data_IF_032893492303
#
_entry.id   IF_032893492303
#
_cell.length_a   1.000
_cell.length_b   1.000
_cell.length_c   1.000
_cell.angle_alpha   90.00
_cell.angle_beta   90.00
_cell.angle_gamma   90.00
#
_symmetry.space_group_name_H-M   'P 1'
#
loop_
_entity.id
_entity.type
_entity.pdbx_description
1 polymer ?
#
# COMPACT_ATOMS: atom_id res chain seq x y z
N UNK A 1 11.81 -8.99 -18.77
CA UNK A 1 10.54 -8.06 -19.01
C UNK A 1 10.94 -7.13 -17.68
N UNK A 2 10.50 -7.19 -16.63
CA UNK A 2 10.50 -6.18 -15.69
C UNK A 2 11.28 -5.27 -15.61
N UNK A 3 12.99 -5.63 -16.48
CA UNK A 3 14.25 -4.47 -16.22
C UNK A 3 13.57 -3.35 -17.27
N UNK A 4 12.93 -3.72 -18.35
CA UNK A 4 12.44 -2.51 -19.11
C UNK A 4 11.04 -1.88 -19.15
N UNK A 5 10.16 -2.52 -18.31
CA UNK A 5 8.85 -1.50 -17.86
C UNK A 5 8.85 -1.51 -16.49
N UNK A 6 9.29 -1.63 -15.83
CA UNK A 6 9.20 -1.55 -14.13
C UNK A 6 10.74 -1.59 -13.13
N UNK A 7 12.07 -1.07 -13.52
CA UNK A 7 13.22 -1.46 -12.90
C UNK A 7 13.17 -1.40 -11.29
N UNK A 8 12.14 -0.89 -10.60
CA UNK A 8 11.80 -0.80 -9.68
C UNK A 8 11.48 -2.24 -8.59
N UNK A 9 10.84 -3.01 -9.92
CA UNK A 9 10.35 -4.47 -9.19
C UNK A 9 11.57 -5.50 -9.69
N UNK A 10 12.50 -5.09 -10.71
CA UNK A 10 13.51 -6.51 -11.08
C UNK A 10 14.69 -5.78 -9.76
N UNK A 11 14.94 -4.66 -9.48
CA UNK A 11 15.96 -4.48 -8.01
C UNK A 11 15.41 -5.10 -6.82
N UNK A 12 13.69 -5.04 -6.90
CA UNK A 12 13.37 -5.95 -5.56
C UNK A 12 13.50 -7.22 -5.84
N UNK A 13 13.81 -7.80 -6.81
CA UNK A 13 13.75 -9.66 -7.12
C UNK A 13 15.14 -9.65 -6.58
N UNK A 14 16.18 -8.94 -7.49
CA UNK A 14 17.68 -8.76 -7.12
C UNK A 14 17.66 -9.35 -5.89
N UNK A 15 16.96 -7.88 -4.97
CA UNK A 15 17.34 -7.94 -3.48
C UNK A 15 16.76 -9.38 -2.69
N UNK A 16 16.30 -10.15 -3.43
CA UNK A 16 14.96 -10.85 -2.82
C UNK A 16 15.95 -12.31 -3.15
N UNK A 17 16.81 -12.50 -4.31
CA UNK A 17 17.19 -13.58 -5.16
C UNK A 17 17.42 -14.39 -4.47
N UNK A 18 17.64 -14.20 -2.71
CA UNK A 18 18.06 -15.84 -2.24
C UNK A 18 16.78 -16.06 -1.17
N UNK A 19 15.89 -15.35 -1.46
CA UNK A 19 14.68 -15.91 -0.74
C UNK A 19 14.02 -16.86 -0.55
N UNK A 20 13.90 -17.56 -0.09
CA UNK A 20 13.23 -19.01 -0.14
C UNK A 20 11.97 -19.61 -0.21
N UNK A 21 11.47 -18.17 -0.37
CA UNK A 21 9.52 -18.51 -0.02
C UNK A 21 9.60 -18.32 -1.65
N UNK A 22 9.98 -17.23 -2.06
CA UNK A 22 9.54 -17.01 -3.66
C UNK A 22 9.45 -17.89 -4.77
N UNK A 23 9.30 -19.54 -4.27
CA UNK A 23 9.03 -19.94 -5.06
C UNK A 23 7.45 -20.94 -5.21
N UNK A 24 6.99 -20.11 -3.90
CA UNK A 24 5.52 -20.79 -2.99
C UNK A 24 4.74 -19.31 -4.03
N UNK A 25 5.19 -18.34 -4.33
CA UNK A 25 4.20 -17.08 -4.75
C UNK A 25 4.28 -17.54 -6.42
N UNK A 26 5.22 -17.88 -6.87
CA UNK A 26 5.33 -18.04 -8.68
C UNK A 26 4.68 -18.76 -9.19
N UNK A 27 3.72 -19.26 -9.78
CA UNK A 27 3.56 -20.24 -10.90
C UNK A 27 4.51 -20.21 -12.41
N UNK A 28 4.99 -21.40 -12.23
CA UNK A 28 5.99 -21.53 -13.03
C UNK A 28 5.71 -22.38 -14.33
N UNK A 29 3.89 -23.02 -14.76
CA UNK A 29 3.65 -23.62 -15.51
C UNK A 29 3.67 -23.09 -16.82
N UNK A 30 3.67 -21.98 -16.77
CA UNK A 30 3.70 -21.21 -18.23
C UNK A 30 4.02 -19.77 -17.88
N UNK A 31 4.15 -18.53 -19.28
CA UNK A 31 4.40 -17.43 -19.04
C UNK A 31 3.19 -16.85 -18.29
N UNK A 32 1.62 -17.27 -18.89
CA UNK A 32 0.72 -16.23 -18.75
C UNK A 32 0.57 -16.53 -16.80
N UNK A 33 0.47 -17.73 -16.63
CA UNK A 33 0.63 -18.24 -14.72
C UNK A 33 1.56 -17.31 -14.37
N UNK A 34 2.61 -17.23 -14.89
CA UNK A 34 4.01 -17.03 -13.97
C UNK A 34 3.57 -15.03 -13.82
N UNK A 35 3.46 -14.73 -15.27
CA UNK A 35 2.73 -13.18 -15.39
C UNK A 35 1.77 -12.86 -14.26
N UNK A 36 0.69 -13.70 -13.93
CA UNK A 36 -0.68 -13.48 -12.89
C UNK A 36 0.15 -13.39 -11.48
N UNK A 37 1.32 -14.21 -11.29
CA UNK A 37 1.70 -15.06 -10.36
C UNK A 37 2.48 -13.89 -9.59
N UNK A 38 3.28 -13.05 -10.36
CA UNK A 38 4.03 -11.60 -10.56
C UNK A 38 3.77 -10.58 -9.46
N UNK A 39 2.50 -10.49 -9.31
CA UNK A 39 1.49 -9.23 -8.37
C UNK A 39 1.79 -10.09 -6.89
N UNK A 40 1.42 -10.71 -6.62
CA UNK A 40 1.62 -11.94 -5.54
C UNK A 40 3.52 -11.84 -5.13
N UNK A 41 3.87 -12.57 -5.68
CA UNK A 41 5.33 -12.54 -5.76
C UNK A 41 6.14 -11.15 -5.06
N UNK A 42 5.96 -9.98 -5.87
CA UNK A 42 6.08 -9.06 -5.51
C UNK A 42 5.80 -8.15 -4.12
N UNK A 43 4.51 -8.24 -4.14
CA UNK A 43 3.57 -8.15 -3.14
C UNK A 43 4.26 -8.63 -1.34
N UNK A 44 4.75 -9.96 -1.64
CA UNK A 44 5.08 -10.67 -0.72
C UNK A 44 6.50 -10.82 -0.32
N UNK A 45 7.46 -10.23 -1.38
CA UNK A 45 9.04 -10.00 -1.35
C UNK A 45 9.23 -8.66 -0.55
N UNK A 46 8.20 -7.59 -1.18
CA UNK A 46 8.00 -6.59 -0.37
C UNK A 46 8.17 -6.68 0.90
N UNK A 47 7.18 -7.29 1.46
CA UNK A 47 7.02 -7.77 2.83
C UNK A 47 8.18 -8.64 3.87
N UNK A 48 8.93 -9.27 2.72
CA UNK A 48 10.15 -9.78 3.17
C UNK A 48 11.42 -8.78 3.69
N UNK A 49 11.48 -8.11 2.32
CA UNK A 49 12.33 -6.58 2.46
C UNK A 49 12.30 -5.52 3.53
N UNK A 50 11.03 -5.10 3.63
CA UNK A 50 10.53 -4.29 5.14
C UNK A 50 10.55 -4.59 5.93
N UNK A 51 9.93 -6.04 6.56
CA UNK A 51 10.00 -6.57 8.15
C UNK A 51 10.87 -7.25 8.16
N UNK A 52 12.09 -7.14 7.30
CA UNK A 52 13.60 -7.72 7.64
C UNK A 52 14.10 -7.20 9.20
N UNK A 53 14.52 -7.87 10.48
CA UNK A 53 14.97 -7.39 11.23
C UNK A 53 15.93 -6.34 11.56
N UNK A 54 16.99 -6.72 10.27
CA UNK A 54 17.99 -5.78 10.32
C UNK A 54 17.25 -4.36 9.92
N UNK A 55 16.97 -3.89 9.67
CA UNK A 55 15.76 -2.91 9.13
C UNK A 55 14.74 -2.45 9.67
N UNK A 56 13.81 -3.12 10.69
CA UNK A 56 12.41 -2.81 10.96
C UNK A 56 12.33 -3.51 12.69
N UNK A 57 12.13 -2.46 13.44
CA UNK A 57 11.50 -3.30 14.88
C UNK A 57 9.81 -3.19 14.96
N UNK A 58 9.61 -3.95 15.01
CA UNK A 58 7.68 -4.03 15.25
C UNK A 58 7.22 -2.96 16.16
N UNK A 59 6.71 -2.24 15.84
CA UNK A 59 6.18 -0.75 16.43
C UNK A 59 7.18 0.15 16.91
N UNK A 60 8.32 0.12 16.36
CA UNK A 60 9.22 1.10 16.75
C UNK A 60 9.72 2.10 15.54
N UNK A 61 10.08 1.19 14.57
CA UNK A 61 10.96 1.69 13.47
C UNK A 61 10.13 0.76 12.25
N UNK A 62 10.00 1.47 11.10
CA UNK A 62 9.61 0.46 9.56
C UNK A 62 10.67 0.57 8.99
N UNK A 63 10.77 -0.29 7.90
CA UNK A 63 11.53 0.11 6.24
C UNK A 63 10.22 0.35 5.32
N UNK A 64 10.95 0.83 4.02
CA UNK A 64 9.50 0.38 3.13
C UNK A 64 10.22 0.77 1.61
N UNK A 65 10.57 0.05 0.88
CA UNK A 65 10.92 -0.24 -0.06
C UNK A 65 9.69 0.61 -1.79
N UNK A 66 10.23 1.80 -1.80
CA UNK A 66 10.10 2.86 -2.13
C UNK A 66 10.35 2.64 -4.02
N UNK A 67 11.13 2.80 -4.48
CA UNK A 67 11.57 2.51 -6.07
C UNK A 67 13.16 2.07 -6.42
N UNK A 68 13.56 1.62 -7.55
CA UNK A 68 14.67 1.16 -7.43
C UNK A 68 16.00 2.16 -6.91
N UNK A 69 15.69 3.57 -6.96
CA UNK A 69 16.55 4.54 -5.82
C UNK A 69 16.25 4.73 -4.92
N UNK A 70 15.07 4.85 -4.53
CA UNK A 70 14.53 5.12 -2.97
C UNK A 70 13.89 4.06 -1.59
N UNK A 71 14.83 4.24 -0.63
CA UNK A 71 13.94 3.27 0.23
C UNK A 71 13.87 4.24 1.03
N UNK A 72 12.99 4.02 2.19
CA UNK A 72 12.76 4.60 3.49
C UNK A 72 13.47 3.67 4.49
N UNK A 73 14.32 3.78 5.49
CA UNK A 73 15.13 3.13 6.49
C UNK A 73 15.07 3.68 7.99
N UNK A 74 14.18 2.96 8.94
CA UNK A 74 14.48 3.06 10.47
C UNK A 74 13.52 4.60 10.08
N UNK A 75 12.20 4.30 10.02
CA UNK A 75 11.30 5.60 9.90
C UNK A 75 10.69 4.82 11.63
N UNK A 76 10.56 5.81 12.38
CA UNK A 76 9.88 6.08 13.78
C UNK A 76 8.73 6.05 13.42
N UNK A 77 7.89 5.23 14.27
CA UNK A 77 6.57 5.04 14.40
C UNK A 77 6.02 5.09 16.00
N UNK A 78 6.41 5.53 16.90
CA UNK A 78 6.18 5.48 18.11
C UNK A 78 5.04 4.66 18.62
N UNK A 79 5.26 3.37 18.15
CA UNK A 79 4.02 2.67 18.97
C UNK A 79 2.43 2.74 18.03
N UNK A 80 1.59 3.18 18.39
CA UNK A 80 0.61 3.87 18.15
C UNK A 80 -0.74 2.49 18.63
N UNK A 81 -1.83 2.46 18.06
CA UNK A 81 -3.07 1.82 18.17
C UNK A 81 -3.56 0.89 17.15
N UNK A 82 -4.45 -0.15 17.89
CA UNK A 82 -4.77 -1.24 16.76
C UNK A 82 -5.35 -0.62 15.73
N UNK A 83 -5.10 -1.23 14.65
CA UNK A 83 -6.04 -0.70 12.90
C UNK A 83 -7.44 -1.14 13.33
N UNK A 84 -7.93 -2.37 13.87
CA UNK A 84 -9.66 -2.37 14.16
C UNK A 84 -10.16 -1.22 14.67
N UNK A 85 -9.45 -0.18 15.72
CA UNK A 85 -10.10 1.03 15.80
C UNK A 85 -10.76 1.79 15.04
N UNK A 86 -10.33 1.24 13.38
CA UNK A 86 -11.05 2.49 11.72
C UNK A 86 -12.42 1.99 11.63
N UNK A 87 -12.57 0.64 11.90
CA UNK A 87 -13.52 -0.01 11.62
C UNK A 87 -15.00 0.93 11.50
N UNK A 88 -15.11 1.53 12.89
CA UNK A 88 -16.31 2.48 12.47
C UNK A 88 -16.65 3.55 11.80
N UNK A 89 -15.36 4.24 11.61
CA UNK A 89 -15.48 5.06 10.66
C UNK A 89 -15.66 4.27 8.82
N UNK A 90 -15.90 2.94 8.25
CA UNK A 90 -16.23 2.06 7.29
C UNK A 90 -17.83 1.91 7.69
N UNK A 91 -18.35 2.99 6.34
CA UNK A 91 -19.94 2.55 6.71
C UNK A 91 -20.54 2.55 5.44
N UNK A 92 -19.63 1.57 4.70
CA UNK A 92 -20.11 1.06 3.22
C UNK A 92 -19.63 -0.83 3.83
N UNK A 93 -19.93 -0.81 2.29
CA UNK A 93 -19.56 -2.53 2.20
C UNK A 93 -18.70 -2.31 1.23
N UNK A 94 -17.72 -1.67 0.82
CA UNK A 94 -17.27 -1.97 -0.19
C UNK A 94 -15.45 -2.49 0.06
N UNK A 95 -15.14 -2.31 0.83
CA UNK A 95 -13.66 -2.94 1.30
C UNK A 95 -13.80 -4.18 2.61
N UNK A 96 -14.80 -5.11 2.10
CA UNK A 96 -15.84 -5.80 3.57
C UNK A 96 -15.23 -7.59 3.66
N UNK A 97 -14.48 -8.01 2.46
CA UNK A 97 -13.16 -9.19 2.47
C UNK A 97 -12.14 -8.75 2.99
N UNK A 98 -11.59 -7.25 2.53
CA UNK A 98 -10.55 -6.90 3.55
C UNK A 98 -10.39 -6.63 4.61
N UNK A 99 -11.65 -5.88 5.19
CA UNK A 99 -12.00 -5.71 6.26
C UNK A 99 -12.02 -6.99 7.45
N UNK A 100 -12.60 -7.92 6.90
CA UNK A 100 -12.40 -9.21 7.62
C UNK A 100 -11.07 -9.48 8.25
N UNK A 101 -9.84 -9.68 6.84
CA UNK A 101 -8.68 -10.29 6.79
C UNK A 101 -7.88 -9.12 7.48
N UNK A 102 -8.25 -8.02 7.84
CA UNK A 102 -6.80 -6.66 8.06
C UNK A 102 -7.54 -6.02 9.33
N UNK A 103 -8.87 -6.30 9.53
CA UNK A 103 -9.26 -5.46 10.83
C UNK A 103 -9.77 -5.96 11.93
N UNK A 104 -11.04 -6.96 11.27
CA UNK A 104 -12.22 -8.11 12.27
C UNK A 104 -11.27 -8.92 12.19
N UNK A 105 -10.19 -9.50 12.09
CA UNK A 105 -9.32 -10.79 12.06
C UNK A 105 -8.93 -10.35 13.50
N UNK A 106 -8.94 -11.56 14.24
CA UNK A 106 -8.36 -11.44 15.50
C UNK A 106 -6.51 -11.18 16.39
N UNK A 107 -6.32 -11.10 15.00
CA UNK A 107 -4.54 -11.39 15.14
C UNK A 107 -3.72 -10.29 14.80
N UNK A 108 -4.35 -10.05 12.89
CA UNK A 108 -4.61 -8.84 11.99
C UNK A 108 -4.67 -7.77 12.24
N UNK A 109 -5.76 -7.36 12.84
CA UNK A 109 -6.84 -6.45 13.44
C UNK A 109 -6.09 -5.83 14.27
N UNK A 110 -5.24 -6.15 15.26
CA UNK A 110 -4.22 -6.03 16.27
C UNK A 110 -2.84 -5.10 15.94
N UNK A 111 -2.92 -5.11 14.72
CA UNK A 111 -1.57 -5.01 14.08
C UNK A 111 -2.15 -3.07 14.17
N UNK A 112 -0.67 -2.26 14.65
CA UNK A 112 -0.90 -0.84 14.23
C UNK A 112 -0.18 -0.23 13.14
N UNK A 113 0.06 1.19 13.60
CA UNK A 113 0.42 1.81 12.13
C UNK A 113 1.60 1.32 11.26
N UNK A 114 2.83 0.44 11.75
CA UNK A 114 3.21 -0.68 10.86
C UNK A 114 2.64 -1.31 10.03
N UNK A 115 1.39 -2.48 10.34
CA UNK A 115 0.73 -3.10 9.59
C UNK A 115 0.03 -2.56 8.69
N UNK A 116 -0.64 -1.07 8.76
CA UNK A 116 -1.05 -0.06 7.80
C UNK A 116 -0.07 0.30 6.78
N UNK A 117 1.01 0.49 6.82
CA UNK A 117 1.81 0.92 6.46
C UNK A 117 2.72 0.03 5.25
N UNK A 118 2.69 -1.81 6.24
CA UNK A 118 3.36 -2.30 5.24
C UNK A 118 2.81 -3.04 4.24
N UNK A 119 1.52 -3.45 4.19
CA UNK A 119 0.20 -3.82 3.29
C UNK A 119 -0.12 -2.90 2.43
N UNK A 120 0.12 -1.57 2.42
CA UNK A 120 -0.15 -0.80 1.84
C UNK A 120 0.91 -0.52 0.89
N UNK A 121 2.59 -0.71 1.29
CA UNK A 121 3.50 -0.45 0.90
C UNK A 121 3.87 -1.88 -0.68
N UNK A 122 3.22 -3.19 0.27
CA UNK A 122 3.67 -4.47 -0.82
C UNK A 122 2.35 -4.13 -2.03
N UNK A 123 1.14 -3.75 -1.37
CA UNK A 123 0.51 -3.31 -2.21
C UNK A 123 0.61 -2.16 -3.71
N UNK A 124 1.35 -1.04 -3.29
CA UNK A 124 2.11 -0.29 -4.16
C UNK A 124 3.27 -1.17 -4.96
N UNK A 125 3.82 -2.28 -4.75
CA UNK A 125 4.91 -2.51 -5.33
C UNK A 125 4.26 -4.22 -6.37
N UNK A 126 2.84 -4.59 -5.59
CA UNK A 126 2.43 -5.77 -6.55
C UNK A 126 1.56 -4.85 -7.44
N UNK A 127 0.48 -3.94 -7.19
CA UNK A 127 0.07 -2.92 -8.66
C UNK A 127 0.65 -2.79 -9.68
N UNK A 128 1.85 -1.92 -9.41
CA UNK A 128 2.93 -1.45 -10.65
C UNK A 128 3.28 -3.11 -11.51
N UNK A 129 3.74 -4.24 -10.52
CA UNK A 129 4.11 -5.26 -11.16
C UNK A 129 3.10 -6.20 -12.18
N UNK A 130 1.69 -6.22 -11.63
CA UNK A 130 0.39 -6.59 -12.05
C UNK A 130 0.42 -5.77 -13.54
N UNK A 131 0.62 -4.12 -13.44
CA UNK A 131 0.02 -3.12 -14.25
C UNK A 131 0.98 -3.77 -15.78
N UNK A 132 2.44 -3.62 -15.28
CA UNK A 132 3.30 -4.01 -16.34
C UNK A 132 3.11 -5.15 -17.43
N UNK A 133 2.34 -6.47 -17.19
CA UNK A 133 2.10 -7.55 -17.45
C UNK A 133 0.57 -7.76 -17.90
N UNK A 134 -0.03 -6.62 -17.62
CA UNK A 134 -1.35 -6.59 -17.70
C UNK A 134 -2.31 -7.57 -18.94
N UNK A 135 -1.44 -7.82 -20.10
CA UNK A 135 -1.42 -8.06 -21.08
C UNK A 135 -1.60 -9.86 -21.41
N UNK A 136 -0.99 -10.37 -20.01
CA UNK A 136 -0.69 -11.63 -20.01
C UNK A 136 -0.96 -12.20 -18.78
N UNK A 137 -2.47 -11.40 -18.02
CA UNK A 137 -3.38 -11.40 -16.99
C UNK A 137 -4.58 -11.80 -17.75
N UNK A 138 -5.37 -13.01 -18.02
CA UNK A 138 -6.07 -13.18 -18.35
C UNK A 138 -7.26 -13.88 -17.37
N UNK A 139 -8.71 -12.81 -18.19
CA UNK A 139 -9.94 -12.83 -17.29
C UNK A 139 -10.25 -11.57 -16.56
N UNK A 140 -11.64 -11.26 -16.05
CA UNK A 140 -12.03 -10.16 -15.17
C UNK A 140 -11.89 -10.73 -14.06
N UNK A 141 -11.10 -9.55 -12.89
CA UNK A 141 -11.16 -9.99 -11.52
C UNK A 141 -9.70 -11.02 -11.29
N UNK A 142 -8.99 -11.42 -12.44
CA UNK A 142 -7.95 -12.30 -12.55
C UNK A 142 -6.63 -12.09 -11.29
N UNK A 143 -6.78 -10.45 -10.90
CA UNK A 143 -5.79 -9.97 -9.99
C UNK A 143 -6.19 -9.04 -9.06
N UNK A 144 -6.13 -8.80 -7.66
CA UNK A 144 -6.79 -7.91 -6.82
C UNK A 144 -6.27 -6.57 -6.49
N UNK A 145 -4.94 -6.70 -7.61
CA UNK A 145 -4.12 -5.38 -6.83
C UNK A 145 -4.47 -4.06 -7.00
N UNK A 146 -5.63 -3.83 -7.87
CA UNK A 146 -6.36 -2.36 -7.46
C UNK A 146 -6.73 -2.24 -6.18
N UNK A 147 -8.09 -3.13 -5.47
CA UNK A 147 -8.20 -3.56 -4.13
C UNK A 147 -7.78 -3.20 -3.23
N UNK A 148 -6.33 -3.85 -3.11
CA UNK A 148 -5.24 -4.25 -1.79
C UNK A 148 -5.03 -2.32 -1.69
N UNK A 149 -3.68 -1.50 -2.97
CA UNK A 149 -4.03 -1.06 -2.97
C UNK A 149 -4.82 0.13 -2.38
N UNK A 150 -6.25 0.16 -3.35
CA UNK A 150 -7.32 1.30 -2.67
C UNK A 150 -7.47 1.00 -1.04
N UNK A 151 -7.93 -0.03 -0.78
CA UNK A 151 -8.51 -0.26 0.38
C UNK A 151 -7.02 0.13 1.43
N UNK A 152 -5.41 -0.60 1.15
CA UNK A 152 -4.81 0.11 2.42
C UNK A 152 -4.48 1.45 2.60
N UNK A 153 -4.75 2.01 1.31
CA UNK A 153 -4.48 3.61 1.32
C UNK A 153 -5.80 4.05 2.44
N UNK A 154 -7.06 3.27 1.92
CA UNK A 154 -8.10 3.73 3.16
C UNK A 154 -8.07 3.83 3.99
N UNK A 155 -7.29 2.69 4.77
CA UNK A 155 -6.70 2.35 5.94
C UNK A 155 -6.01 3.20 6.65
N UNK A 156 -5.21 3.53 6.22
CA UNK A 156 -3.83 4.94 6.45
C UNK A 156 -4.65 5.99 6.09
N UNK A 157 -5.40 6.27 5.75
CA UNK A 157 -5.95 7.91 5.84
C UNK A 157 -7.51 7.75 6.89
N UNK A 158 -7.87 6.81 7.03
CA UNK A 158 -8.96 6.42 8.63
C UNK A 158 -8.08 6.25 9.71
N UNK A 159 -6.71 5.43 9.68
CA UNK A 159 -5.99 5.57 10.79
C UNK A 159 -5.45 6.60 10.90
N UNK A 160 -4.57 8.02 10.12
CA UNK A 160 -4.46 9.26 10.79
C UNK A 160 -5.61 9.69 11.36
N UNK A 161 -6.59 10.00 10.99
CA UNK A 161 -8.00 10.36 11.11
C UNK A 161 -8.37 9.87 12.88
N UNK A 162 -8.57 8.13 13.15
CA UNK A 162 -8.39 8.40 14.75
C UNK A 162 -7.09 8.81 15.40
N UNK A 163 -6.17 8.33 14.73
CA UNK A 163 -4.89 9.40 15.76
C UNK A 163 -5.76 10.68 16.10
N UNK A 164 -5.61 11.70 15.16
CA UNK A 164 -5.77 12.68 15.65
C UNK A 164 -7.27 12.79 16.44
N UNK A 165 -8.16 12.28 15.96
CA UNK A 165 -9.90 12.28 17.06
C UNK A 165 -9.23 11.81 18.66
N UNK A 166 -8.71 10.55 18.26
CA UNK A 166 -9.02 10.04 19.75
C UNK A 166 -7.52 9.82 20.14
N UNK A 167 -6.39 10.12 19.58
CA UNK A 167 -5.01 9.83 19.98
C UNK A 167 -4.22 10.54 19.72
N UNK A 168 -4.51 12.12 20.37
CA UNK A 168 -3.90 13.26 20.24
C UNK A 168 -1.97 13.21 20.92
N UNK A 169 -2.22 12.61 22.07
CA UNK A 169 -0.52 12.57 22.21
C UNK A 169 0.12 11.38 21.25
N UNK A 170 -0.07 10.65 20.73
CA UNK A 170 0.02 10.00 19.41
C UNK A 170 0.29 10.07 18.10
N UNK A 171 -0.89 11.53 17.38
CA UNK A 171 -0.91 12.14 16.78
C UNK A 171 0.11 12.82 16.72
N UNK A 172 0.29 13.93 17.55
CA UNK A 172 1.17 15.07 18.03
C UNK A 172 3.38 14.28 18.10
N UNK A 173 3.06 13.32 18.47
CA UNK A 173 4.15 12.48 18.59
C UNK A 173 4.41 11.88 16.06
N UNK A 174 3.88 11.63 16.11
CA UNK A 174 3.67 11.24 14.41
C UNK A 174 4.10 12.14 13.59
N UNK A 175 2.89 13.14 13.98
CA UNK A 175 3.22 14.72 13.04
C UNK A 175 3.96 15.28 13.26
N UNK A 176 5.30 15.39 14.04
CA UNK A 176 6.59 15.84 14.24
C UNK A 176 7.46 14.87 13.07
N UNK A 177 7.06 13.91 12.79
CA UNK A 177 8.26 12.88 12.41
C UNK A 177 8.62 12.62 10.99
N UNK A 178 9.34 13.82 10.57
CA UNK A 178 9.83 13.81 9.30
C UNK A 178 9.99 13.05 8.54
N UNK A 179 10.40 11.85 8.53
CA UNK A 179 10.70 10.52 8.12
C UNK A 179 8.86 10.05 7.68
N UNK A 180 8.35 9.93 9.07
CA UNK A 180 6.99 9.27 8.57
C UNK A 180 6.35 9.95 7.64
N UNK A 181 6.03 11.59 7.99
CA UNK A 181 5.52 12.34 6.95
C UNK A 181 5.58 12.20 5.22
N UNK A 182 7.32 12.14 5.41
CA UNK A 182 7.51 11.91 3.97
C UNK A 182 7.10 10.71 3.20
N UNK A 183 7.49 9.50 4.19
CA UNK A 183 6.31 7.94 3.71
C UNK A 183 5.41 8.16 3.41
N UNK A 184 4.09 8.41 4.33
CA UNK A 184 2.44 8.91 4.30
C UNK A 184 2.49 9.64 2.97
N UNK A 185 3.47 10.63 2.79
CA UNK A 185 3.33 11.46 1.34
C UNK A 185 3.63 10.80 0.57
N UNK A 186 4.42 10.02 0.46
CA UNK A 186 4.81 9.22 -1.10
C UNK A 186 3.82 8.19 -1.42
N UNK A 187 3.07 7.29 -0.10
CA UNK A 187 2.92 6.19 -0.04
C UNK A 187 0.81 6.77 -1.06
N UNK A 188 0.53 7.90 -0.33
CA UNK A 188 -0.32 8.53 -1.31
C UNK A 188 -0.41 9.19 -2.35
N UNK A 189 0.55 9.29 -3.06
CA UNK A 189 1.46 9.83 -3.96
C UNK A 189 1.54 9.32 -5.07
N UNK A 190 1.74 7.62 -4.62
CA UNK A 190 2.26 6.34 -5.18
C UNK A 190 0.78 5.79 -6.00
N UNK A 191 0.08 5.89 -4.93
CA UNK A 191 -1.05 5.55 -4.92
C UNK A 191 -1.87 5.91 -5.99
N UNK A 192 -2.40 7.16 -5.54
CA UNK A 192 -2.91 8.10 -6.47
C UNK A 192 -2.35 7.65 -8.80
N UNK A 193 -1.06 7.56 -8.32
CA UNK A 193 -0.02 7.76 -10.01
C UNK A 193 -0.39 6.24 -10.26
N UNK A 194 -0.48 5.21 -9.23
CA UNK A 194 -0.39 3.75 -9.55
C UNK A 194 -1.96 3.27 -9.90
N UNK A 195 -3.03 3.81 -9.45
CA UNK A 195 -4.67 3.68 -9.66
C UNK A 195 -5.13 4.28 -11.24
N UNK A 196 -4.36 5.30 -11.33
CA UNK A 196 -4.61 6.05 -12.51
C UNK A 196 -3.65 5.01 -13.89
N UNK A 197 -2.55 4.40 -13.59
CA UNK A 197 -1.74 4.15 -14.59
C UNK A 197 -2.81 2.78 -14.93
N UNK A 198 -3.11 1.99 -13.96
CA UNK A 198 -3.95 0.97 -13.67
C UNK A 198 -5.29 1.00 -14.61
N UNK A 199 -5.93 2.15 -14.48
CA UNK A 199 -7.40 2.02 -14.88
C UNK A 199 -7.55 1.59 -16.14
N UNK A 200 -7.03 1.89 -17.06
CA UNK A 200 -7.56 1.14 -18.40
C UNK A 200 -7.54 -0.44 -18.18
N UNK A 201 -7.33 -0.84 -17.35
CA UNK A 201 -7.13 -2.77 -17.05
C UNK A 201 -7.52 -2.78 -15.60
N UNK A 202 -8.88 -1.66 -15.44
CA UNK A 202 -9.72 -1.98 -13.95
C UNK A 202 -10.45 -3.15 -13.86
N UNK A 203 -11.45 -3.94 -14.86
CA UNK A 203 -11.85 -4.98 -15.17
C UNK A 203 -10.94 -6.22 -14.37
N UNK A 204 -9.76 -6.47 -14.68
CA UNK A 204 -8.51 -7.32 -14.91
C UNK A 204 -7.96 -7.44 -13.61
N UNK A 205 -7.85 -6.34 -13.22
CA UNK A 205 -6.54 -5.84 -12.22
C UNK A 205 -7.30 -5.64 -10.56
N UNK A 206 -8.96 -5.82 -10.92
CA UNK A 206 -9.54 -5.41 -9.41
C UNK A 206 -10.93 -5.61 -9.69
N UNK A 207 -11.57 -5.73 -8.59
CA UNK A 207 -13.24 -5.46 -8.31
C UNK A 207 -13.65 -3.53 -9.05
N UNK A 208 -15.08 -3.99 -9.15
CA UNK A 208 -15.89 -2.73 -9.04
C UNK A 208 -15.76 -1.89 -8.24
N UNK A 209 -15.56 -2.01 -7.03
CA UNK A 209 -15.58 -1.42 -5.67
C UNK A 209 -13.96 -0.32 -5.56
N UNK A 210 -12.83 -1.04 -6.25
CA UNK A 210 -11.85 -0.61 -6.48
C UNK A 210 -12.01 0.99 -6.54
N UNK A 211 -12.67 0.90 -7.28
CA UNK A 211 -13.07 2.57 -8.33
C UNK A 211 -13.39 3.73 -7.07
N UNK A 212 -14.24 3.12 -6.52
CA UNK A 212 -15.14 3.78 -5.54
C UNK A 212 -14.52 3.93 -4.02
N UNK A 213 -13.68 2.95 -4.11
CA UNK A 213 -13.20 2.81 -2.82
C UNK A 213 -11.66 4.12 -3.09
N UNK A 214 -11.43 3.76 -4.12
CA UNK A 214 -10.15 5.58 -4.73
C UNK A 214 -10.94 6.67 -5.05
N UNK A 215 -12.39 6.87 -5.23
CA UNK A 215 -12.96 8.20 -5.00
C UNK A 215 -13.44 8.69 -3.88
N UNK A 216 -13.53 7.92 -2.79
CA UNK A 216 -13.57 8.28 -1.50
C UNK A 216 -12.37 8.94 -0.76
N UNK A 217 -10.64 7.86 -1.15
CA UNK A 217 -9.87 8.38 -0.44
C UNK A 217 -9.24 9.50 -0.99
N UNK A 218 -9.96 10.09 -2.36
CA UNK A 218 -9.34 11.85 -2.62
C UNK A 218 -10.52 12.48 -1.85
N UNK A 219 -11.55 12.13 -0.77
CA UNK A 219 -12.37 13.27 -0.72
C UNK A 219 -11.33 14.14 -0.25
N UNK A 220 -12.36 15.20 -0.02
CA UNK A 220 -11.46 16.47 1.06
C UNK A 220 -11.39 16.50 1.97
N UNK A 221 -11.89 15.28 3.19
CA UNK A 221 -11.67 15.54 4.33
C UNK A 221 -10.34 14.27 4.50
N UNK A 222 -10.38 13.77 3.54
CA UNK A 222 -8.92 12.76 3.71
C UNK A 222 -7.63 13.93 3.06
N UNK A 223 -7.93 14.32 1.86
CA UNK A 223 -6.98 14.97 1.26
C UNK A 223 -6.30 15.97 2.55
N UNK A 224 -7.22 16.68 3.88
CA UNK A 224 -6.92 17.04 4.51
C UNK A 224 -6.43 17.21 5.78
N UNK A 225 -6.89 15.66 5.77
CA UNK A 225 -5.59 14.86 7.02
C UNK A 225 -4.25 14.48 6.15
N UNK A 226 -4.14 14.54 5.19
CA UNK A 226 -2.74 13.90 4.80
C UNK A 226 -2.08 15.47 4.77
N UNK A 227 -2.70 16.50 4.24
CA UNK A 227 -1.73 17.96 4.16
C UNK A 227 -1.83 18.22 5.57
N UNK A 228 -2.55 18.15 6.27
CA UNK A 228 -2.40 18.63 8.07
C UNK A 228 -1.33 17.85 8.42
N UNK A 229 -1.17 16.47 7.89
CA UNK A 229 -0.21 15.19 8.31
C UNK A 229 0.98 15.98 7.89
N UNK A 230 1.11 15.69 6.65
CA UNK A 230 2.67 15.74 5.90
C UNK A 230 2.96 17.62 5.90
N UNK A 231 2.54 18.26 6.70
CA UNK A 231 2.14 19.73 5.59
C UNK A 231 2.60 20.63 4.64
N UNK A 232 2.66 19.46 3.74
CA UNK A 232 2.42 19.22 2.11
C UNK A 232 1.04 19.76 1.39
N UNK A 233 0.87 20.59 0.49
CA UNK A 233 -0.31 20.78 -0.24
C UNK A 233 -0.56 19.80 -1.27
N UNK A 234 -1.92 19.50 -1.59
CA UNK A 234 -1.77 18.17 -2.41
C UNK A 234 -2.85 18.67 -3.67
N UNK A 235 -2.01 18.58 -4.88
CA UNK A 235 -2.85 19.52 -5.72
C UNK A 235 -3.86 18.48 -6.22
N UNK A 236 -5.08 19.25 -6.63
CA UNK A 236 -6.36 18.64 -7.38
C UNK A 236 -7.14 19.82 -8.18
N UNK A 237 -6.16 19.82 -9.17
CA UNK A 237 -6.41 20.48 -10.60
C UNK A 237 -6.11 19.91 -11.61
N UNK A 238 -5.40 18.27 -11.16
CA UNK A 238 -5.97 17.07 -11.97
C UNK A 238 -6.29 15.85 -11.60
N UNK A 239 -6.73 14.91 -12.31
CA UNK A 239 -7.01 13.25 -11.43
C UNK A 239 -6.17 13.08 -11.17
N UNK A 240 -4.44 13.44 -11.13
CA UNK A 240 -3.78 12.68 -10.18
C UNK A 240 -3.13 13.22 -9.57
N UNK A 241 -3.45 14.02 -8.33
CA UNK A 241 -3.34 14.40 -6.99
C UNK A 241 -2.02 14.78 -6.71
N UNK A 242 -1.03 15.02 -7.42
CA UNK A 242 0.34 15.21 -7.48
C UNK A 242 0.76 16.21 -6.60
N UNK A 243 1.83 16.35 -5.84
CA UNK A 243 2.18 18.03 -5.06
C UNK A 243 3.12 18.75 -5.62
N UNK A 244 3.67 19.60 -5.27
CA UNK A 244 4.65 21.09 -5.99
C UNK A 244 5.53 20.87 -4.83
#
# INVERSE_FOLDING_TARGET
>A
MYRRRWPSGEKLAIAQEKDKYWDQFVNKRNFEGFAESMMVAIHEETHMWDLDPARTRWDVHTASWINASQQATTVPLHGGFARREILPLITDKLSDSMDGIYLRDSQQGTYKLQGVLAELNAGLMGLPAATVVQEHIKGVGASNARDIAATNLRYLLLYLRIAKDKHPDYWAKIKNEPKLRELVLTQFLRTAYWLDKSAPYADKLGSPDADKITASNYSAANIAIVEEFTGATVRRDTDKHCTT
#
